data_IF_004756259135
#
_entry.id   IF_004756259135
#
_cell.length_a   1.000
_cell.length_b   1.000
_cell.length_c   1.000
_cell.angle_alpha   90.00
_cell.angle_beta   90.00
_cell.angle_gamma   90.00
#
_symmetry.space_group_name_H-M   'P 1'
#
loop_
_entity.id
_entity.type
_entity.pdbx_description
1 polymer ?
#
# COMPACT_ATOMS: atom_id res chain seq x y z
N UNK A 1 11.91 10.74 -36.79
CA UNK A 1 11.82 10.44 -35.36
C UNK A 1 11.87 8.91 -35.80
N UNK A 2 12.68 8.23 -35.22
CA UNK A 2 12.54 6.55 -35.46
C UNK A 2 11.25 6.03 -34.59
N UNK A 3 10.54 4.81 -35.32
CA UNK A 3 8.99 4.93 -34.53
C UNK A 3 9.41 3.52 -33.37
N UNK A 4 10.36 2.91 -33.69
CA UNK A 4 10.50 2.00 -32.77
C UNK A 4 11.28 2.23 -31.31
N UNK A 5 11.89 3.49 -31.32
CA UNK A 5 12.22 4.30 -30.49
C UNK A 5 11.19 4.83 -29.39
N UNK A 6 10.36 5.09 -29.77
CA UNK A 6 9.14 5.87 -29.36
C UNK A 6 8.58 4.92 -28.48
N UNK A 7 8.22 3.93 -29.44
CA UNK A 7 7.70 2.41 -28.86
C UNK A 7 8.24 1.89 -26.91
N UNK A 8 9.95 1.61 -27.53
CA UNK A 8 10.20 1.59 -26.18
C UNK A 8 10.45 2.51 -25.26
N UNK A 9 10.32 3.87 -25.28
CA UNK A 9 10.10 4.48 -23.98
C UNK A 9 8.63 4.73 -23.91
N UNK A 10 7.70 4.47 -24.69
CA UNK A 10 6.29 4.11 -23.80
C UNK A 10 6.13 2.57 -23.26
N UNK A 11 6.41 1.83 -23.20
CA UNK A 11 6.55 0.29 -22.76
C UNK A 11 7.37 0.36 -21.40
N UNK A 12 8.81 1.59 -21.46
CA UNK A 12 9.62 1.30 -20.01
C UNK A 12 8.93 2.47 -18.83
N UNK A 13 7.99 3.38 -19.98
CA UNK A 13 7.46 4.18 -18.85
C UNK A 13 6.24 3.51 -18.31
N UNK A 14 5.84 2.98 -19.03
CA UNK A 14 4.49 2.33 -18.50
C UNK A 14 5.18 1.23 -17.24
N UNK A 15 5.78 0.67 -17.93
CA UNK A 15 6.06 -0.27 -17.39
C UNK A 15 6.97 0.15 -15.41
N UNK A 16 7.70 1.11 -16.41
CA UNK A 16 7.94 2.01 -14.63
C UNK A 16 6.76 2.66 -13.68
N UNK A 17 5.91 2.61 -14.39
CA UNK A 17 4.34 3.26 -13.64
C UNK A 17 3.93 2.04 -12.71
N UNK A 18 3.46 1.26 -13.47
CA UNK A 18 3.36 -0.21 -13.11
C UNK A 18 4.34 -0.65 -11.44
N UNK A 19 5.44 -0.73 -11.81
CA UNK A 19 6.12 -0.91 -10.82
C UNK A 19 6.23 -0.12 -9.61
N UNK A 20 6.44 0.86 -10.12
CA UNK A 20 5.79 1.96 -8.47
C UNK A 20 4.56 2.10 -8.21
N UNK A 21 3.63 1.44 -8.56
CA UNK A 21 2.02 1.34 -8.46
C UNK A 21 2.41 0.45 -6.85
N UNK A 22 2.36 -0.92 -7.77
CA UNK A 22 3.13 -2.20 -7.27
C UNK A 22 3.85 -1.86 -5.67
N UNK A 23 4.99 -1.43 -6.08
CA UNK A 23 5.68 -0.82 -4.95
C UNK A 23 5.27 0.18 -3.86
N UNK A 24 4.25 1.08 -4.20
CA UNK A 24 3.44 1.90 -3.17
C UNK A 24 2.24 1.28 -2.37
N UNK A 25 1.99 0.35 -3.29
CA UNK A 25 0.88 -0.86 -2.46
C UNK A 25 1.61 -1.81 -1.69
N UNK A 26 2.65 -2.58 -2.18
CA UNK A 26 3.27 -3.19 -0.89
C UNK A 26 4.01 -2.02 -0.23
N UNK A 27 4.26 -1.03 0.16
CA UNK A 27 4.69 0.02 0.88
C UNK A 27 3.12 0.34 2.11
N UNK A 28 1.92 0.33 1.04
CA UNK A 28 0.88 0.61 2.13
C UNK A 28 0.41 -0.99 2.67
N UNK A 29 0.75 -1.77 2.46
CA UNK A 29 0.30 -3.39 3.01
C UNK A 29 1.49 -2.88 4.02
N UNK A 30 2.66 -3.35 4.14
CA UNK A 30 3.26 -3.43 5.17
C UNK A 30 3.03 -1.98 6.17
N UNK A 31 2.37 -0.86 5.96
CA UNK A 31 2.39 0.31 6.91
C UNK A 31 0.76 -0.59 7.57
N UNK A 32 -0.04 -0.92 6.97
CA UNK A 32 -1.29 -1.56 7.66
C UNK A 32 -1.20 -2.75 8.71
N UNK A 33 -0.36 -3.58 8.34
CA UNK A 33 0.43 -4.77 9.06
C UNK A 33 0.93 -3.85 10.50
N UNK A 34 2.01 -2.96 10.33
CA UNK A 34 2.58 -2.57 11.53
C UNK A 34 1.59 -1.65 11.98
N UNK A 35 0.53 -0.98 11.84
CA UNK A 35 -0.88 -0.47 12.70
C UNK A 35 -1.18 -1.59 13.16
N UNK A 36 -1.91 -2.50 12.79
CA UNK A 36 -2.08 -3.55 13.28
C UNK A 36 -1.53 -4.42 14.56
N UNK A 37 -0.24 -4.65 14.19
CA UNK A 37 0.70 -4.36 15.62
C UNK A 37 0.66 -3.91 16.79
N UNK A 38 0.95 -3.06 16.38
CA UNK A 38 0.64 -1.39 17.49
C UNK A 38 -0.93 -1.62 17.81
N UNK A 39 -1.54 -1.70 17.14
CA UNK A 39 -2.89 -1.79 18.32
C UNK A 39 -3.31 -2.98 18.81
N UNK A 40 -2.64 -4.05 18.22
CA UNK A 40 -2.64 -4.88 19.81
C UNK A 40 -1.83 -5.01 20.37
N UNK A 41 -0.77 -4.44 20.20
CA UNK A 41 0.23 -3.98 21.65
C UNK A 41 -1.05 -2.80 22.49
N UNK A 42 -1.37 -1.93 22.26
CA UNK A 42 -2.19 -0.76 22.71
C UNK A 42 -3.16 -1.83 23.27
N UNK A 43 -3.84 -2.30 22.62
CA UNK A 43 -5.51 -3.30 23.19
C UNK A 43 -5.08 -4.63 23.17
N UNK A 44 -4.57 -5.11 24.08
CA UNK A 44 -4.06 -6.55 24.54
C UNK A 44 -5.41 -7.57 24.52
N UNK A 45 -6.59 -7.00 24.89
CA UNK A 45 -7.50 -7.87 25.16
C UNK A 45 -8.55 -7.66 23.93
N UNK A 46 -8.49 -7.03 22.91
CA UNK A 46 -9.12 -6.59 21.82
C UNK A 46 -9.15 -7.95 20.98
N UNK A 47 -10.30 -8.01 20.66
CA UNK A 47 -10.09 -9.21 19.35
C UNK A 47 -10.42 -8.67 18.01
N UNK A 48 -10.02 -9.64 17.36
CA UNK A 48 -9.98 -9.16 15.87
C UNK A 48 -10.86 -8.37 15.55
N UNK A 49 -12.34 -8.19 15.58
CA UNK A 49 -13.25 -7.65 14.99
C UNK A 49 -13.19 -5.99 15.73
N UNK A 50 -12.79 -6.26 17.30
CA UNK A 50 -12.16 -4.00 17.49
C UNK A 50 -10.99 -4.05 17.06
N UNK A 51 -10.03 -4.93 16.62
CA UNK A 51 -9.07 -4.53 16.04
C UNK A 51 -8.96 -3.43 14.49
N UNK A 52 -10.12 -4.39 14.20
CA UNK A 52 -10.32 -3.72 12.30
C UNK A 52 -11.02 -2.68 12.58
N UNK A 53 -11.97 -2.65 13.49
CA UNK A 53 -13.03 -1.39 13.63
C UNK A 53 -12.00 -0.28 13.94
N UNK A 54 -11.00 -0.20 14.60
CA UNK A 54 -9.69 0.41 15.08
C UNK A 54 -9.23 1.33 14.39
N UNK A 55 -8.54 0.16 13.72
CA UNK A 55 -7.46 0.36 12.07
C UNK A 55 -8.58 1.06 10.75
N UNK A 56 -9.58 0.47 10.78
CA UNK A 56 -11.07 1.36 10.10
C UNK A 56 -10.91 2.95 10.12
N UNK A 57 -11.15 3.26 11.57
CA UNK A 57 -11.27 4.45 12.15
C UNK A 57 -9.57 4.78 11.96
N UNK A 58 -8.85 4.75 12.03
CA UNK A 58 -7.36 5.17 11.91
C UNK A 58 -7.20 5.67 10.26
N UNK A 59 -8.09 4.60 9.18
CA UNK A 59 -7.86 4.91 7.99
C UNK A 59 -8.75 5.91 7.11
N UNK A 60 -10.05 6.16 7.96
CA UNK A 60 -11.11 7.55 7.98
C UNK A 60 -10.66 8.21 8.17
N UNK A 61 -9.66 8.91 9.00
CA UNK A 61 -8.84 10.23 9.68
C UNK A 61 -7.72 10.72 8.87
N UNK A 62 -7.13 9.96 7.92
CA UNK A 62 -6.05 10.18 7.29
C UNK A 62 -6.58 10.88 5.60
#
# INVERSE_FOLDING_TARGET
MDPLRAHDLDAARHTALSEKARQALEAMRFGIELKKVSLRTRFPDADDARIEELLRAWLADD
#
